data_IF_261257985901
#
_entry.id   IF_261257985901
#
_cell.length_a   1.000
_cell.length_b   1.000
_cell.length_c   1.000
_cell.angle_alpha   90.00
_cell.angle_beta   90.00
_cell.angle_gamma   90.00
#
_symmetry.space_group_name_H-M   'P 1'
#
loop_
_entity.id
_entity.type
_entity.pdbx_description
1 polymer ?
#
# COMPACT_ATOMS: atom_id res chain seq x y z
N UNK A 1 -32.90 -14.32 -25.78
CA UNK A 1 -31.26 -13.77 -26.16
C UNK A 1 -31.62 -12.77 -24.97
N UNK A 2 -32.49 -11.51 -25.13
CA UNK A 2 -32.48 -10.50 -24.38
C UNK A 2 -31.54 -10.57 -22.50
N UNK A 3 -33.04 -11.68 -22.01
CA UNK A 3 -32.88 -11.61 -20.67
C UNK A 3 -31.82 -11.82 -20.10
N UNK A 4 -30.77 -13.42 -20.71
CA UNK A 4 -29.80 -13.96 -20.23
C UNK A 4 -28.53 -12.89 -20.66
N UNK A 5 -28.33 -12.23 -21.55
CA UNK A 5 -27.69 -11.08 -21.57
C UNK A 5 -27.43 -10.01 -20.28
N UNK A 6 -28.63 -9.02 -20.60
CA UNK A 6 -29.09 -8.56 -19.20
C UNK A 6 -28.62 -9.40 -17.98
N UNK A 7 -28.61 -10.31 -17.79
CA UNK A 7 -28.75 -11.13 -16.20
C UNK A 7 -26.83 -10.61 -15.88
N UNK A 8 -26.23 -11.15 -17.31
CA UNK A 8 -24.60 -11.46 -17.03
C UNK A 8 -23.79 -10.25 -17.36
N UNK A 9 -24.32 -8.95 -17.74
CA UNK A 9 -24.25 -7.72 -17.57
C UNK A 9 -24.08 -6.62 -16.33
N UNK A 10 -25.20 -7.40 -15.76
CA UNK A 10 -25.87 -6.83 -14.22
C UNK A 10 -24.60 -7.70 -12.92
N UNK A 11 -24.37 -8.52 -13.27
CA UNK A 11 -23.78 -9.44 -13.12
C UNK A 11 -21.99 -9.17 -12.58
N UNK A 12 -21.36 -8.79 -13.78
CA UNK A 12 -20.17 -8.03 -14.13
C UNK A 12 -20.09 -6.63 -13.61
N UNK A 13 -21.41 -5.88 -13.49
CA UNK A 13 -21.56 -4.56 -13.02
C UNK A 13 -21.36 -5.00 -10.92
N UNK A 14 -21.73 -5.65 -10.96
CA UNK A 14 -22.08 -6.18 -9.23
C UNK A 14 -20.72 -6.60 -8.59
N UNK A 15 -19.86 -7.23 -9.55
CA UNK A 15 -18.39 -7.59 -8.87
C UNK A 15 -17.51 -6.26 -9.52
N UNK A 16 -17.78 -6.12 -10.34
CA UNK A 16 -16.97 -4.46 -10.72
C UNK A 16 -16.93 -3.57 -9.43
N UNK A 17 -18.23 -2.95 -9.11
CA UNK A 17 -18.48 -2.65 -8.12
C UNK A 17 -17.86 -2.77 -6.76
N UNK A 18 -17.96 -3.95 -6.19
CA UNK A 18 -17.24 -4.41 -5.00
C UNK A 18 -15.78 -4.21 -5.09
N UNK A 19 -15.02 -4.73 -6.48
CA UNK A 19 -13.25 -4.64 -6.19
C UNK A 19 -13.01 -3.17 -6.41
N UNK A 20 -13.87 -2.37 -6.41
CA UNK A 20 -13.89 -0.75 -6.87
C UNK A 20 -13.65 -0.08 -4.94
N UNK A 21 -15.01 -1.06 -4.31
CA UNK A 21 -15.28 -0.09 -3.11
C UNK A 21 -13.83 -0.73 -2.29
N UNK A 22 -13.78 -1.85 -2.16
CA UNK A 22 -12.70 -2.46 -1.28
C UNK A 22 -10.91 -2.04 -1.84
N UNK A 23 -10.84 -1.38 -2.78
CA UNK A 23 -9.41 -1.06 -3.53
C UNK A 23 -9.67 0.46 -2.78
N UNK A 24 -10.70 1.25 -2.68
CA UNK A 24 -10.83 2.66 -2.24
C UNK A 24 -10.40 2.17 -0.79
N UNK A 25 -11.10 1.44 0.08
CA UNK A 25 -10.73 1.43 1.35
C UNK A 25 -9.34 0.90 1.75
N UNK A 26 -8.95 0.09 1.38
CA UNK A 26 -7.36 -0.58 0.93
C UNK A 26 -6.43 1.01 0.78
N UNK A 27 -7.13 1.60 -0.14
CA UNK A 27 -6.02 2.92 -0.06
C UNK A 27 -6.55 3.86 0.99
N UNK A 28 -7.81 4.18 1.64
CA UNK A 28 -7.79 5.06 2.69
C UNK A 28 -6.56 4.34 3.78
N UNK A 29 -6.90 3.33 4.55
CA UNK A 29 -6.08 2.75 5.41
C UNK A 29 -4.17 2.82 4.89
N UNK A 30 -3.91 2.94 3.44
CA UNK A 30 -2.90 3.20 3.58
C UNK A 30 -1.94 4.26 3.13
N UNK A 31 -3.18 5.66 3.23
CA UNK A 31 -2.52 6.44 3.54
C UNK A 31 -1.62 6.57 4.59
N UNK A 32 -2.55 6.13 6.12
CA UNK A 32 -2.19 5.65 7.64
C UNK A 32 -0.94 6.02 7.36
N UNK A 33 -0.66 4.45 6.80
CA UNK A 33 1.01 4.13 6.44
C UNK A 33 2.05 4.92 5.90
N UNK A 34 1.77 5.61 4.48
CA UNK A 34 2.48 6.34 3.51
C UNK A 34 3.04 7.55 5.00
N UNK A 35 1.92 8.07 5.85
CA UNK A 35 2.28 9.44 6.44
C UNK A 35 3.07 9.09 8.03
N UNK A 36 2.96 7.97 8.24
CA UNK A 36 3.81 6.98 9.31
C UNK A 36 5.10 6.67 8.88
N UNK A 37 5.11 5.98 8.15
CA UNK A 37 6.83 5.79 7.40
C UNK A 37 7.61 7.17 7.57
N UNK A 38 6.85 8.48 6.32
CA UNK A 38 7.63 9.85 6.48
C UNK A 38 8.11 10.18 7.98
N UNK A 39 7.01 10.11 9.01
CA UNK A 39 7.43 10.69 9.97
C UNK A 39 8.23 9.71 10.74
N UNK A 40 8.57 8.79 10.48
CA UNK A 40 9.33 7.72 11.23
C UNK A 40 10.73 8.15 10.55
N UNK A 41 10.56 8.12 9.30
CA UNK A 41 12.22 8.87 8.69
C UNK A 41 12.50 10.23 9.07
N UNK A 42 11.76 11.02 9.66
CA UNK A 42 12.20 12.53 9.87
C UNK A 42 12.84 12.36 11.15
N UNK A 43 12.41 11.60 11.72
CA UNK A 43 12.26 11.19 13.67
C UNK A 43 13.48 11.01 13.83
N UNK A 44 14.01 9.68 12.88
CA UNK A 44 15.63 9.19 13.01
C UNK A 44 16.57 10.05 12.98
N UNK A 45 17.41 10.14 14.06
CA UNK A 45 19.10 11.34 13.62
C UNK A 45 19.90 10.71 12.28
N UNK A 46 20.25 11.53 11.60
CA UNK A 46 20.51 11.52 10.30
C UNK A 46 21.82 10.74 10.35
N UNK A 47 22.32 10.58 11.55
CA UNK A 47 24.25 9.86 11.76
C UNK A 47 23.33 8.25 11.84
N UNK A 48 21.80 8.16 12.49
CA UNK A 48 21.55 6.86 12.52
C UNK A 48 21.26 6.14 11.72
N UNK A 49 21.06 6.78 10.31
CA UNK A 49 20.35 6.00 9.64
C UNK A 49 21.26 4.75 8.75
N UNK A 50 22.25 4.36 9.18
CA UNK A 50 23.20 2.92 9.02
C UNK A 50 22.85 1.85 10.06
N UNK A 51 22.10 2.33 11.24
CA UNK A 51 21.78 1.44 12.00
C UNK A 51 21.04 0.10 11.45
N UNK A 52 21.53 -1.23 11.90
CA UNK A 52 21.47 -2.41 11.63
C UNK A 52 21.10 -3.25 12.44
N UNK A 53 20.11 -3.78 12.73
CA UNK A 53 19.91 -4.62 14.25
C UNK A 53 20.57 -6.18 13.76
N UNK A 54 20.52 -6.56 12.95
CA UNK A 54 21.11 -7.56 12.89
C UNK A 54 21.92 -7.64 11.05
N UNK A 55 23.24 -8.44 11.09
CA UNK A 55 24.29 -8.42 10.11
C UNK A 55 23.70 -8.83 9.10
N UNK A 56 22.72 -9.25 9.13
CA UNK A 56 21.79 -9.90 7.87
C UNK A 56 20.66 -8.84 7.43
N UNK A 57 19.76 -7.72 8.36
CA UNK A 57 18.83 -7.01 7.87
C UNK A 57 19.32 -5.77 7.31
N UNK A 58 18.47 -5.13 6.59
CA UNK A 58 18.57 -3.65 5.87
C UNK A 58 19.22 -2.83 6.91
N UNK A 59 20.12 -1.97 6.58
CA UNK A 59 19.73 -0.73 7.61
C UNK A 59 18.90 -0.08 7.72
N UNK A 60 18.55 0.71 8.51
CA UNK A 60 17.46 1.44 9.04
C UNK A 60 16.90 2.59 7.25
N UNK A 61 18.39 3.06 6.69
CA UNK A 61 18.36 4.13 5.76
C UNK A 61 17.85 2.89 4.24
N UNK A 62 18.73 2.14 4.12
CA UNK A 62 17.86 1.73 2.80
C UNK A 62 16.49 0.34 3.13
N UNK A 63 16.28 0.36 4.28
CA UNK A 63 14.62 0.20 4.67
C UNK A 63 13.68 0.72 4.20
N UNK A 64 14.04 1.94 4.45
CA UNK A 64 12.81 3.33 4.21
C UNK A 64 12.79 3.39 2.94
N UNK A 65 13.94 3.56 1.89
CA UNK A 65 14.30 3.54 0.33
C UNK A 65 13.31 2.40 -0.21
N UNK A 66 13.53 1.19 0.82
CA UNK A 66 12.64 0.08 -0.06
C UNK A 66 11.31 0.42 0.23
N UNK A 67 10.95 0.96 1.17
CA UNK A 67 9.73 0.59 1.63
C UNK A 67 8.72 2.42 0.61
N UNK A 68 9.98 2.86 0.30
CA UNK A 68 9.86 4.19 -0.69
C UNK A 68 9.70 4.04 -2.13
N UNK A 69 10.39 2.84 -2.56
CA UNK A 69 10.23 2.50 -3.67
C UNK A 69 9.44 1.47 -4.58
N UNK A 70 8.67 0.39 -3.53
CA UNK A 70 8.29 -0.62 -3.37
C UNK A 70 6.78 -0.58 -3.28
N UNK A 71 6.38 0.63 -2.49
CA UNK A 71 4.90 0.81 -2.33
C UNK A 71 4.35 2.26 -2.93
N UNK A 72 5.23 2.62 -3.75
CA UNK A 72 4.66 4.28 -4.73
C UNK A 72 4.59 4.02 -6.00
#
# INVERSE_FOLDING_TARGET
>A
MNRVVTATIVVLLALSANAADEAGEYAEHFSGLTKLSVAVANAMPADQYGFRPHPESMTFGELISHIATTNY
#
